data_IF_412372766723
#
_entry.id   IF_412372766723
#
_cell.length_a   1.000
_cell.length_b   1.000
_cell.length_c   1.000
_cell.angle_alpha   90.00
_cell.angle_beta   90.00
_cell.angle_gamma   90.00
#
_symmetry.space_group_name_H-M   'P 1'
#
loop_
_entity.id
_entity.type
_entity.pdbx_description
1 polymer ?
#
# COMPACT_ATOMS: atom_id res chain seq x y z
N UNK A 1 12.64 35.33 45.32
CA UNK A 1 12.24 34.12 45.07
C UNK A 1 12.04 34.33 43.59
N UNK A 2 13.12 33.42 42.67
CA UNK A 2 13.03 33.58 41.41
C UNK A 2 11.82 32.44 41.25
N UNK A 3 10.23 32.65 40.12
CA UNK A 3 8.99 31.87 39.61
C UNK A 3 9.90 30.74 39.09
N UNK A 4 9.91 29.99 39.04
CA UNK A 4 10.09 28.49 38.30
C UNK A 4 8.88 28.79 36.88
N UNK A 5 9.38 28.52 35.60
CA UNK A 5 8.56 28.43 34.93
C UNK A 5 8.12 27.16 34.50
N UNK A 6 6.65 26.68 34.64
CA UNK A 6 6.52 25.01 34.44
C UNK A 6 6.72 25.03 33.00
N UNK A 7 7.12 23.63 33.59
CA UNK A 7 7.14 22.41 31.90
C UNK A 7 6.69 22.55 30.54
N UNK A 8 5.21 22.99 31.21
CA UNK A 8 4.75 22.86 29.71
C UNK A 8 4.80 24.17 28.99
N UNK A 9 4.85 25.19 30.06
CA UNK A 9 5.03 26.85 29.14
C UNK A 9 6.38 26.72 28.69
N UNK A 10 7.65 25.98 29.23
CA UNK A 10 8.50 26.25 28.42
C UNK A 10 8.64 25.18 27.47
N UNK A 11 8.22 24.02 27.21
CA UNK A 11 7.26 23.06 26.28
C UNK A 11 7.08 24.00 25.03
N UNK A 12 6.23 24.64 25.51
CA UNK A 12 5.59 25.37 24.35
C UNK A 12 6.63 26.50 23.88
N UNK A 13 7.77 27.23 24.50
CA UNK A 13 8.55 28.03 23.99
C UNK A 13 9.34 27.45 22.96
N UNK A 14 10.08 26.60 23.62
CA UNK A 14 10.81 25.85 22.91
C UNK A 14 10.61 25.57 21.10
N UNK A 15 9.25 24.49 21.16
CA UNK A 15 8.51 24.04 20.03
C UNK A 15 8.36 25.04 18.90
N UNK A 16 7.49 27.23 19.72
CA UNK A 16 7.35 28.25 19.21
C UNK A 16 8.79 28.85 18.21
N UNK A 17 10.35 28.05 18.66
CA UNK A 17 10.73 28.87 18.41
C UNK A 17 11.48 27.61 17.56
N UNK A 18 11.23 26.69 17.60
CA UNK A 18 11.49 25.65 16.46
C UNK A 18 11.39 25.79 15.04
N UNK A 19 12.58 25.81 13.87
CA UNK A 19 12.30 25.99 12.93
C UNK A 19 12.36 24.89 12.18
N UNK A 20 11.55 24.50 10.73
CA UNK A 20 12.14 22.93 10.53
C UNK A 20 12.63 23.60 9.04
N UNK A 21 13.73 22.73 9.00
CA UNK A 21 14.61 22.89 7.76
C UNK A 21 14.32 21.85 6.58
N UNK A 22 14.16 23.06 5.79
CA UNK A 22 13.66 22.55 4.51
C UNK A 22 14.39 21.81 3.24
N UNK A 23 15.71 21.44 4.13
CA UNK A 23 16.27 20.57 3.26
C UNK A 23 16.26 19.12 3.48
N UNK A 24 16.13 18.67 2.22
CA UNK A 24 15.67 17.48 1.98
C UNK A 24 17.20 16.57 1.18
N UNK A 25 16.49 15.08 1.31
CA UNK A 25 17.80 14.18 0.62
C UNK A 25 16.83 13.04 0.60
N UNK A 26 17.34 12.86 -0.74
CA UNK A 26 16.78 11.36 -1.56
C UNK A 26 17.81 10.26 -0.10
N UNK A 27 16.50 9.20 0.10
CA UNK A 27 17.14 7.84 0.54
C UNK A 27 16.96 6.90 -0.04
N UNK A 28 17.41 5.72 0.01
CA UNK A 28 17.07 4.29 -0.12
C UNK A 28 16.03 4.45 0.83
N UNK A 29 14.99 3.08 0.26
CA UNK A 29 13.87 2.52 1.48
C UNK A 29 14.56 1.92 2.86
N UNK A 30 15.79 1.00 2.72
CA UNK A 30 16.25 1.14 3.96
C UNK A 30 16.53 2.15 4.52
N UNK A 31 17.42 3.13 3.78
CA UNK A 31 17.41 4.40 5.13
C UNK A 31 16.25 4.96 5.82
N UNK A 32 15.22 5.22 5.18
CA UNK A 32 14.23 5.99 5.04
C UNK A 32 13.79 5.53 6.30
N UNK A 33 13.90 4.82 6.74
CA UNK A 33 13.50 4.24 8.24
C UNK A 33 13.52 5.34 9.65
N UNK A 34 12.77 5.85 10.28
CA UNK A 34 12.44 6.83 10.59
C UNK A 34 12.87 8.40 10.25
N UNK A 35 13.06 8.29 9.60
CA UNK A 35 13.17 10.28 8.62
C UNK A 35 11.53 10.28 8.60
N UNK A 36 11.74 11.68 8.18
CA UNK A 36 10.12 12.41 7.56
C UNK A 36 9.86 12.58 6.39
N UNK A 37 8.84 12.58 6.02
CA UNK A 37 8.53 12.54 4.46
C UNK A 37 8.77 13.97 3.72
N UNK A 38 9.67 14.18 2.86
CA UNK A 38 9.54 15.10 2.50
C UNK A 38 8.28 15.70 1.67
N UNK A 39 7.92 14.83 0.91
CA UNK A 39 6.69 14.71 0.09
C UNK A 39 5.96 14.24 0.03
N UNK A 40 4.47 14.18 -0.21
CA UNK A 40 3.38 12.92 -0.04
C UNK A 40 3.79 11.70 -1.22
N UNK A 41 3.98 10.24 -0.90
CA UNK A 41 4.07 9.12 -1.63
C UNK A 41 2.44 9.03 -2.49
N UNK A 42 2.37 8.85 -3.55
CA UNK A 42 1.54 8.55 -4.13
C UNK A 42 1.72 7.73 -5.42
N UNK A 43 0.43 6.73 -5.17
CA UNK A 43 0.27 5.57 -6.11
C UNK A 43 0.66 5.52 -7.75
N UNK A 44 1.45 4.72 -8.61
CA UNK A 44 1.36 4.88 -9.53
C UNK A 44 0.66 3.79 -10.74
N UNK A 45 0.14 3.06 -9.80
CA UNK A 45 -0.53 1.95 -10.29
C UNK A 45 -1.29 1.32 -9.20
N UNK A 46 -2.49 0.66 -9.93
CA UNK A 46 -3.25 0.07 -9.38
C UNK A 46 -3.07 -1.30 -8.74
N UNK A 47 -2.87 -1.87 -7.28
CA UNK A 47 -3.10 -2.44 -6.30
C UNK A 47 -4.13 -3.37 -5.59
N UNK A 48 -4.37 -5.04 -6.16
CA UNK A 48 -3.80 -5.06 -7.24
C UNK A 48 -4.08 -4.50 -8.65
N UNK A 49 -3.07 -5.10 -9.50
CA UNK A 49 -3.33 -4.19 -11.13
C UNK A 49 -4.02 -5.03 -11.88
N UNK A 50 -4.59 -6.13 -11.72
CA UNK A 50 -5.52 -6.80 -12.32
C UNK A 50 -6.42 -7.64 -11.71
N UNK A 51 -7.55 -7.85 -11.95
CA UNK A 51 -8.78 -9.15 -10.80
C UNK A 51 -7.92 -10.46 -10.57
N UNK A 52 -7.89 -11.01 -9.74
CA UNK A 52 -7.05 -12.11 -9.25
C UNK A 52 -8.23 -13.15 -8.24
N UNK A 53 -7.63 -14.53 -8.31
CA UNK A 53 -8.36 -15.11 -7.30
C UNK A 53 -8.04 -14.76 -6.03
N UNK A 54 -8.50 -14.77 -5.05
CA UNK A 54 -8.28 -14.40 -3.70
C UNK A 54 -7.93 -16.01 -2.85
N UNK A 55 -8.74 -17.09 -3.93
CA UNK A 55 -7.97 -18.14 -2.56
C UNK A 55 -7.52 -19.40 -3.92
N UNK A 56 -7.60 -20.34 -3.78
CA UNK A 56 -7.43 -21.47 -4.73
C UNK A 56 -8.90 -22.36 -4.72
N UNK A 57 -9.07 -22.31 -6.21
CA UNK A 57 -10.57 -22.71 -6.04
C UNK A 57 -11.11 -22.67 -8.17
N UNK A 58 -11.91 -22.58 -8.40
CA UNK A 58 -12.24 -22.64 -9.59
C UNK A 58 -13.27 -21.39 -10.03
N UNK A 59 -12.33 -20.85 -11.48
CA UNK A 59 -13.26 -19.49 -11.87
C UNK A 59 -13.81 -19.82 -12.84
N UNK A 60 -15.61 -19.24 -12.91
CA UNK A 60 -16.85 -20.36 -13.68
C UNK A 60 -17.59 -19.00 -13.57
N UNK A 61 -18.37 -19.31 -14.94
CA UNK A 61 -19.63 -17.82 -14.68
C UNK A 61 -20.69 -18.53 -13.96
N UNK A 62 -21.15 -17.29 -13.20
CA UNK A 62 -21.96 -18.24 -12.16
C UNK A 62 -23.44 -18.46 -12.82
N UNK A 63 -24.01 -18.07 -14.25
CA UNK A 63 -24.99 -18.89 -14.82
C UNK A 63 -24.78 -20.04 -15.33
N UNK A 64 -23.56 -20.30 -15.53
CA UNK A 64 -23.23 -21.99 -15.68
C UNK A 64 -23.49 -22.78 -14.80
N UNK A 65 -23.44 -22.51 -13.67
CA UNK A 65 -23.52 -23.40 -12.42
C UNK A 65 -24.71 -24.09 -11.77
N UNK A 66 -25.27 -24.76 -13.04
CA UNK A 66 -26.55 -25.97 -13.13
C UNK A 66 -25.97 -27.27 -13.07
N UNK A 67 -24.68 -27.43 -12.63
CA UNK A 67 -24.41 -28.96 -12.39
C UNK A 67 -22.79 -28.58 -12.22
N UNK A 68 -22.22 -30.30 -12.96
CA UNK A 68 -21.00 -30.49 -12.56
C UNK A 68 -20.36 -30.01 -13.79
N UNK A 69 -19.23 -28.78 -13.70
CA UNK A 69 -18.53 -28.34 -15.18
C UNK A 69 -17.27 -29.04 -15.44
N UNK A 70 -16.81 -29.15 -16.58
CA UNK A 70 -15.31 -30.00 -17.02
C UNK A 70 -14.41 -28.70 -16.47
N UNK A 71 -13.10 -29.29 -15.95
CA UNK A 71 -12.12 -27.92 -15.62
C UNK A 71 -11.12 -28.07 -17.33
N UNK A 72 -11.04 -26.80 -17.73
CA UNK A 72 -10.90 -26.63 -18.85
C UNK A 72 -9.37 -25.95 -19.01
N UNK A 73 -8.77 -25.29 -18.15
CA UNK A 73 -7.37 -25.28 -17.40
C UNK A 73 -7.07 -24.94 -16.44
N UNK A 74 -5.94 -24.92 -15.98
CA UNK A 74 -5.34 -24.34 -14.66
C UNK A 74 -4.68 -22.72 -14.66
N UNK A 75 -5.01 -21.70 -14.25
CA UNK A 75 -4.17 -20.74 -14.42
C UNK A 75 -3.69 -20.21 -12.77
N UNK A 76 -2.28 -20.32 -12.43
CA UNK A 76 -1.80 -19.79 -11.77
C UNK A 76 -1.35 -18.68 -11.48
N UNK A 77 -0.47 -18.45 -10.50
CA UNK A 77 0.05 -17.17 -10.91
C UNK A 77 1.16 -16.88 -11.69
N UNK A 78 1.12 -15.57 -12.34
CA UNK A 78 2.09 -14.98 -13.11
C UNK A 78 1.23 -15.99 -14.31
N UNK A 79 0.75 -16.51 -14.89
CA UNK A 79 0.37 -17.02 -16.23
C UNK A 79 -1.18 -16.61 -16.66
N UNK A 80 -1.13 -16.59 -18.01
CA UNK A 80 -2.64 -15.81 -18.62
C UNK A 80 -3.32 -17.08 -19.14
N UNK A 81 -4.77 -16.61 -18.91
CA UNK A 81 -5.44 -17.95 -19.35
C UNK A 81 -5.42 -17.77 -21.28
N UNK A 82 -5.13 -19.28 -21.52
CA UNK A 82 -5.22 -19.57 -22.88
C UNK A 82 -6.52 -19.03 -23.54
N UNK A 83 -7.30 -18.19 -24.46
CA UNK A 83 -8.27 -18.40 -25.05
C UNK A 83 -8.73 -19.78 -25.26
N UNK A 84 -9.68 -19.82 -25.12
CA UNK A 84 -10.86 -21.33 -25.01
C UNK A 84 -11.96 -20.95 -25.74
N UNK A 85 -11.89 -21.43 -27.09
CA UNK A 85 -13.31 -21.75 -27.81
C UNK A 85 -14.31 -22.22 -26.66
N UNK A 86 -15.44 -21.28 -26.17
CA UNK A 86 -16.84 -21.92 -25.41
C UNK A 86 -17.44 -22.91 -26.29
N UNK A 87 -16.83 -23.96 -26.27
CA UNK A 87 -18.17 -24.99 -26.76
C UNK A 87 -19.31 -24.90 -26.65
#
# INVERSE_FOLDING_TARGET
MSTLLPVADALAQVLAAAVTTGATSEATLIDALGTVLAEDVIATIAVPGHDNSAMDGYALRAADATGPLPVSQRIAAGSAAASAELA
#
